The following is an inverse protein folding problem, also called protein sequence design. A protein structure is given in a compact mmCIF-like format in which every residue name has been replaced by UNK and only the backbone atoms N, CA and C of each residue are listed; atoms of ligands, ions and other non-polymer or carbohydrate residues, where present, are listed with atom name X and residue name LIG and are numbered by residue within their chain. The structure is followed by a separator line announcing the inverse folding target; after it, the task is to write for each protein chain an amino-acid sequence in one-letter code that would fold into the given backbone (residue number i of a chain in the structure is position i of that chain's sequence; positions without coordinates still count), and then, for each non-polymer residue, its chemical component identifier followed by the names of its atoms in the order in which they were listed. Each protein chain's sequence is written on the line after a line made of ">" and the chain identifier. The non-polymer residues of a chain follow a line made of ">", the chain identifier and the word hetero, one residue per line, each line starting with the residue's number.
data_IF_412714205318
#
_entry.id   IF_412714205318
#
_cell.length_a   1.000
_cell.length_b   1.000
_cell.length_c   1.000
_cell.angle_alpha   90.00
_cell.angle_beta   90.00
_cell.angle_gamma   90.00
#
_symmetry.space_group_name_H-M   'P 1'
#
loop_
_entity.id
_entity.type
_entity.pdbx_description
1 polymer ?
#
# COMPACT_ATOMS: atom_id res chain seq x y z
N UNK A 1 -55.34 -62.34 -1.01
CA UNK A 1 -54.71 -61.51 0.48
C UNK A 1 -53.70 -61.31 0.41
N UNK A 2 -52.81 -61.67 0.08
CA UNK A 2 -51.04 -61.22 0.09
C UNK A 2 -50.45 -60.23 -1.01
N UNK A 3 -51.24 -60.40 -2.25
CA UNK A 3 -50.85 -59.60 -3.04
C UNK A 3 -51.04 -58.27 -2.98
N UNK A 4 -52.15 -58.18 -2.73
CA UNK A 4 -53.11 -56.37 -2.58
C UNK A 4 -52.20 -55.66 -1.20
N UNK A 5 -51.81 -56.12 -0.61
CA UNK A 5 -50.58 -55.72 0.91
C UNK A 5 -49.33 -55.39 0.30
N UNK A 6 -48.84 -56.51 -0.74
CA UNK A 6 -47.42 -56.04 -1.38
C UNK A 6 -47.54 -55.01 -1.84
N UNK A 7 -48.29 -54.77 -3.11
CA UNK A 7 -48.97 -53.87 -3.87
C UNK A 7 -48.67 -52.58 -3.19
N UNK A 8 -49.62 -52.03 -2.48
CA UNK A 8 -49.59 -50.92 -1.10
C UNK A 8 -48.66 -50.96 -0.45
N UNK A 9 -47.98 -51.74 -0.34
CA UNK A 9 -45.99 -51.08 0.17
C UNK A 9 -45.56 -50.98 -0.72
N UNK A 10 -45.09 -51.22 -1.78
CA UNK A 10 -44.60 -51.10 -3.24
C UNK A 10 -44.58 -49.45 -3.35
N UNK A 11 -45.92 -49.13 -3.63
CA UNK A 11 -46.73 -47.90 -3.84
C UNK A 11 -45.99 -46.62 -3.10
N UNK A 12 -46.23 -46.92 -1.60
CA UNK A 12 -45.74 -46.33 -0.71
C UNK A 12 -44.26 -46.54 -1.01
N UNK A 13 -43.35 -46.72 -0.90
CA UNK A 13 -42.26 -47.31 -1.16
C UNK A 13 -41.33 -46.26 -2.72
N UNK A 14 -42.27 -46.30 -3.65
CA UNK A 14 -41.91 -45.71 -4.72
C UNK A 14 -42.27 -43.50 -4.05
N UNK A 15 -43.77 -43.71 -3.83
CA UNK A 15 -43.61 -42.31 -3.48
C UNK A 15 -42.77 -41.99 -2.52
N UNK A 16 -42.50 -42.35 -1.41
CA UNK A 16 -41.26 -41.58 -0.71
C UNK A 16 -40.02 -42.00 -1.27
N UNK A 17 -39.52 -42.52 -2.38
CA UNK A 17 -38.58 -42.84 -3.70
C UNK A 17 -38.43 -41.15 -3.94
N UNK A 18 -39.60 -40.95 -4.72
CA UNK A 18 -40.08 -40.17 -5.56
C UNK A 18 -39.51 -38.53 -4.44
N UNK A 19 -40.53 -37.99 -3.83
CA UNK A 19 -39.53 -37.16 -2.88
C UNK A 19 -38.55 -37.13 -2.79
N UNK A 20 -37.95 -38.19 -2.10
CA UNK A 20 -36.50 -38.08 -1.56
C UNK A 20 -35.92 -38.07 -2.65
N UNK A 21 -35.91 -38.05 -4.26
CA UNK A 21 -35.17 -37.97 -5.48
C UNK A 21 -35.61 -36.32 -6.00
N UNK A 22 -36.72 -36.21 -5.75
CA UNK A 22 -36.91 -34.34 -6.13
C UNK A 22 -36.38 -33.32 -5.03
N UNK A 23 -36.02 -34.18 -3.43
CA UNK A 23 -35.12 -33.26 -2.42
C UNK A 23 -33.57 -33.33 -2.79
N UNK A 24 -33.38 -34.44 -3.14
CA UNK A 24 -31.97 -34.61 -3.30
C UNK A 24 -31.33 -33.42 -4.55
N UNK A 25 -32.16 -33.79 -5.72
CA UNK A 25 -31.90 -32.93 -6.67
C UNK A 25 -31.98 -31.25 -6.81
N UNK A 26 -32.57 -31.21 -5.86
CA UNK A 26 -33.10 -28.87 -5.46
C UNK A 26 -31.60 -29.13 -4.81
N UNK A 27 -31.22 -29.84 -3.55
CA UNK A 27 -30.01 -29.97 -2.67
C UNK A 27 -28.77 -30.01 -3.62
N UNK A 28 -28.93 -30.79 -4.63
CA UNK A 28 -27.72 -31.21 -5.59
C UNK A 28 -27.30 -29.54 -6.20
N UNK A 29 -28.72 -29.00 -6.82
CA UNK A 29 -28.14 -27.71 -7.53
C UNK A 29 -27.82 -26.28 -6.66
N UNK A 30 -28.05 -26.25 -5.35
CA UNK A 30 -27.42 -25.69 -4.59
C UNK A 30 -25.83 -25.85 -3.83
N UNK A 31 -26.08 -27.05 -3.92
CA UNK A 31 -24.72 -27.47 -3.78
C UNK A 31 -23.41 -26.92 -4.80
N UNK A 32 -23.89 -27.23 -5.98
CA UNK A 32 -23.07 -26.57 -7.39
C UNK A 32 -22.98 -24.92 -7.43
N UNK A 33 -24.28 -24.40 -6.79
CA UNK A 33 -23.77 -22.75 -6.88
C UNK A 33 -22.80 -22.61 -5.96
N UNK A 34 -22.90 -23.38 -4.49
CA UNK A 34 -21.97 -23.31 -3.31
C UNK A 34 -20.38 -23.36 -4.02
N UNK A 35 -19.99 -24.29 -4.83
CA UNK A 35 -19.21 -24.88 -4.87
C UNK A 35 -18.41 -23.98 -5.94
N UNK A 36 -19.20 -23.24 -7.21
CA UNK A 36 -18.81 -22.42 -8.54
C UNK A 36 -18.72 -20.79 -7.64
N UNK A 37 -19.37 -20.46 -6.52
CA UNK A 37 -19.11 -19.13 -5.57
C UNK A 37 -17.49 -19.70 -4.77
N UNK A 38 -17.25 -21.09 -4.40
CA UNK A 38 -16.10 -21.21 -3.92
C UNK A 38 -14.75 -20.89 -4.49
N UNK A 39 -14.99 -21.63 -6.17
CA UNK A 39 -14.12 -21.35 -6.77
C UNK A 39 -13.41 -20.11 -7.25
N UNK A 40 -15.04 -19.22 -7.65
CA UNK A 40 -14.09 -18.18 -7.70
C UNK A 40 -13.55 -17.10 -6.28
N UNK A 41 -14.04 -17.88 -5.24
CA UNK A 41 -13.28 -17.13 -4.00
C UNK A 41 -11.26 -17.65 -4.42
N UNK A 42 -11.84 -18.99 -4.41
CA UNK A 42 -9.89 -19.41 -4.62
C UNK A 42 -9.46 -18.88 -5.63
N UNK A 43 -10.04 -18.58 -6.68
CA UNK A 43 -9.35 -17.66 -7.79
C UNK A 43 -8.95 -16.28 -7.33
N UNK A 44 -9.71 -15.71 -7.20
CA UNK A 44 -9.33 -14.51 -5.87
C UNK A 44 -7.82 -14.70 -5.13
N UNK A 45 -8.15 -15.68 -4.22
CA UNK A 45 -7.02 -15.86 -3.59
C UNK A 45 -5.71 -16.19 -4.11
N UNK A 46 -5.95 -16.89 -5.47
CA UNK A 46 -4.12 -16.90 -5.77
C UNK A 46 -4.02 -15.47 -6.66
N UNK A 47 -5.17 -14.60 -7.22
CA UNK A 47 -3.86 -13.34 -7.44
C UNK A 47 -4.06 -12.76 -6.39
N UNK A 48 -4.51 -12.97 -5.32
CA UNK A 48 -4.03 -11.71 -4.08
C UNK A 48 -2.44 -12.21 -3.54
N UNK A 49 -2.45 -14.00 -3.57
CA UNK A 49 -1.03 -14.57 -3.30
C UNK A 49 -0.04 -13.81 -4.39
N UNK A 50 -0.20 -13.54 -5.94
CA UNK A 50 0.72 -12.95 -6.66
C UNK A 50 0.85 -12.04 -6.60
N UNK A 51 0.26 -11.23 -5.86
CA UNK A 51 0.57 -9.98 -5.57
C UNK A 51 1.19 -9.70 -4.32
N UNK A 52 0.88 -9.99 -3.41
CA UNK A 52 1.69 -10.59 -2.33
C UNK A 52 3.12 -10.97 -2.51
N UNK A 53 3.35 -11.83 -3.14
CA UNK A 53 4.35 -12.36 -3.52
C UNK A 53 5.38 -11.42 -4.67
N UNK A 54 4.69 -10.29 -4.99
CA UNK A 54 5.49 -9.48 -5.66
C UNK A 54 6.23 -8.43 -5.13
N UNK A 55 5.08 -8.11 -3.64
CA UNK A 55 5.20 -6.97 -2.92
C UNK A 55 6.49 -7.27 -2.65
N UNK A 56 6.32 -8.72 -1.85
CA UNK A 56 7.50 -9.27 -0.93
C UNK A 56 8.91 -9.36 -1.88
N UNK A 57 8.88 -9.68 -2.87
CA UNK A 57 10.11 -8.91 -3.56
C UNK A 57 10.86 -7.71 -3.56
N UNK A 58 9.98 -6.55 -3.78
CA UNK A 58 10.16 -5.53 -3.77
C UNK A 58 10.54 -5.11 -2.66
N UNK A 59 9.99 -5.09 -1.65
CA UNK A 59 10.87 -5.11 -0.26
C UNK A 59 11.86 -5.79 0.21
N UNK A 60 11.96 -6.83 -0.25
CA UNK A 60 14.08 -7.42 -0.30
C UNK A 60 14.63 -6.42 -1.28
N UNK A 61 14.72 -6.31 -2.21
CA UNK A 61 15.13 -4.58 -2.81
C UNK A 61 15.36 -4.20 -2.29
N UNK A 62 14.25 -2.82 -1.82
CA UNK A 62 14.24 -1.93 -0.82
C UNK A 62 15.11 -2.45 0.67
N UNK A 63 14.82 -3.78 0.64
CA UNK A 63 15.94 -4.13 2.13
C UNK A 63 17.38 -3.94 1.83
N UNK A 64 18.20 -4.48 0.30
CA UNK A 64 19.26 -4.43 0.43
C UNK A 64 19.72 -2.89 0.24
N UNK A 65 18.92 -1.70 -0.63
CA UNK A 65 19.17 -0.31 -0.82
C UNK A 65 19.77 0.52 0.46
N UNK A 66 18.41 -0.15 1.61
CA UNK A 66 18.90 0.70 3.17
C UNK A 66 20.40 0.26 3.91
N UNK A 67 20.63 -1.44 3.39
CA UNK A 67 21.76 -2.06 4.32
C UNK A 67 22.89 -1.67 3.86
N UNK A 68 22.89 -1.38 1.99
CA UNK A 68 24.19 -0.42 1.47
C UNK A 68 24.09 1.10 1.95
N UNK A 69 23.01 1.64 2.17
CA UNK A 69 22.75 3.13 2.53
C UNK A 69 23.69 3.13 4.17
N UNK A 70 23.34 2.06 4.97
CA UNK A 70 23.56 1.86 6.41
C UNK A 70 25.55 1.86 6.31
N UNK A 71 25.80 0.80 5.46
CA UNK A 71 27.64 0.32 5.19
C UNK A 71 28.07 1.58 4.87
N UNK A 72 27.94 2.15 4.02
CA UNK A 72 28.10 3.88 3.75
C UNK A 72 28.20 5.17 4.54
N UNK A 73 27.17 5.09 5.36
CA UNK A 73 27.12 5.73 6.37
C UNK A 73 27.74 5.33 7.64
N UNK A 74 28.11 4.04 8.04
CA UNK A 74 29.12 3.42 8.69
C UNK A 74 30.75 3.78 8.61
N UNK A 75 31.05 3.89 7.36
CA UNK A 75 32.32 4.31 6.27
C UNK A 75 32.28 5.61 6.89
N UNK A 76 31.62 6.26 6.35
CA UNK A 76 31.44 8.21 6.34
C UNK A 76 31.78 8.04 7.87
N UNK A 77 31.41 7.62 9.01
CA UNK A 77 31.55 7.90 10.26
C UNK A 77 32.66 7.19 11.00
N UNK A 78 32.93 6.62 10.44
CA UNK A 78 34.53 5.69 10.51
C UNK A 78 35.66 6.83 10.47
N UNK A 79 35.42 7.69 8.92
CA UNK A 79 36.38 8.26 8.48
C UNK A 79 36.01 9.72 9.37
N UNK A 80 35.05 9.84 9.75
CA UNK A 80 34.78 11.47 10.60
C UNK A 80 34.89 11.39 11.55
N UNK A 81 35.38 10.21 12.65
CA UNK A 81 35.67 9.47 13.74
C UNK A 81 37.44 10.04 13.64
N UNK A 82 37.98 9.29 12.81
CA UNK A 82 39.59 9.88 12.42
C UNK A 82 39.97 11.51 12.24
N UNK A 83 38.90 12.10 11.30
CA UNK A 83 39.16 13.19 11.59
C UNK A 83 39.32 14.11 12.91
N UNK A 84 38.29 13.84 13.92
CA UNK A 84 37.58 14.01 15.11
C UNK A 84 39.46 13.66 15.93
N UNK A 85 39.62 12.70 15.99
CA UNK A 85 40.64 12.56 16.67
C UNK A 85 42.02 13.37 16.54
N UNK A 86 42.00 13.27 15.29
CA UNK A 86 43.42 14.17 14.82
C UNK A 86 43.12 16.10 14.56
N UNK A 87 41.27 16.45 15.23
CA UNK A 87 41.16 17.66 15.17
C UNK A 87 41.73 17.60 17.09
N UNK A 88 41.31 17.06 17.34
CA UNK A 88 41.49 17.07 19.09
C UNK A 88 42.98 16.93 19.69
N UNK A 89 43.68 15.89 18.82
CA UNK A 89 45.49 16.36 19.04
C UNK A 89 45.80 17.47 18.33
N UNK A 90 45.30 18.45 17.57
CA UNK A 90 45.45 19.69 17.40
C UNK A 90 45.19 21.02 17.92
N UNK A 91 44.02 20.55 18.66
CA UNK A 91 43.69 21.43 19.98
C UNK A 91 44.34 21.68 21.04
N UNK A 92 44.71 20.31 21.63
CA UNK A 92 45.38 19.78 22.72
C UNK A 92 46.70 20.78 22.34
N UNK A 93 47.39 20.37 21.27
CA UNK A 93 48.88 21.06 20.95
C UNK A 93 48.46 22.88 20.94
N UNK A 94 47.58 23.52 20.22
CA UNK A 94 47.08 24.67 19.93
C UNK A 94 47.26 25.14 21.48
N UNK A 95 46.39 24.72 22.50
CA UNK A 95 45.97 24.98 24.29
C UNK A 95 47.32 25.01 24.62
N UNK A 96 48.45 24.32 24.76
CA UNK A 96 49.96 23.96 24.56
C UNK A 96 50.70 25.22 24.28
N UNK A 97 50.32 25.37 23.05
CA UNK A 97 51.24 26.46 22.36
C UNK A 97 50.64 28.11 22.76
N UNK A 98 49.42 27.95 23.51
CA UNK A 98 49.00 29.46 23.70
C UNK A 98 48.93 29.34 25.32
N UNK A 99 49.14 28.27 26.17
CA UNK A 99 49.82 28.37 27.58
C UNK A 99 51.16 28.78 27.87
N UNK A 100 51.92 28.43 26.64
CA UNK A 100 53.48 28.57 26.96
C UNK A 100 53.48 30.22 26.59
N UNK A 101 52.65 30.20 25.55
CA UNK A 101 53.13 31.93 25.10
C UNK A 101 52.60 33.27 25.97
N UNK A 102 51.63 32.60 26.94
CA UNK A 102 50.80 33.48 28.13
C UNK A 102 52.13 33.14 28.97
N UNK A 103 52.72 32.62 29.19
CA UNK A 103 53.77 32.19 30.31
C UNK A 103 54.96 33.45 29.70
N UNK A 104 55.42 33.07 28.52
CA UNK A 104 56.40 34.34 27.38
C UNK A 104 56.09 35.64 27.65
N UNK A 105 55.01 35.89 27.46
CA UNK A 105 54.37 37.49 27.76
C UNK A 105 54.66 37.77 28.60
N UNK A 106 54.07 36.83 29.99
CA UNK A 106 54.37 37.32 31.35
C UNK A 106 55.82 37.57 32.00
N UNK A 107 56.84 36.92 31.11
CA UNK A 107 58.29 36.67 31.68
C UNK A 107 59.05 38.21 30.89
N UNK A 108 58.11 38.50 30.10
CA UNK A 108 58.40 40.11 28.98
C UNK A 108 58.05 41.24 29.76
N UNK A 109 57.03 41.17 29.91
CA UNK A 109 56.06 41.99 31.51
C UNK A 109 56.96 41.97 32.54
N UNK A 110 57.23 41.26 33.47
CA UNK A 110 58.34 41.23 34.66
C UNK A 110 59.59 41.87 34.05
N UNK A 111 60.23 41.59 32.76
CA UNK A 111 61.79 42.22 33.10
C UNK A 111 61.14 43.50 32.50
N UNK A 112 60.53 43.51 32.14
CA UNK A 112 60.40 45.48 31.51
C UNK A 112 59.89 45.77 33.19
N UNK A 113 59.27 45.48 33.63
CA UNK A 113 58.85 46.03 35.20
C UNK A 113 60.26 46.60 35.84
N UNK A 114 61.37 45.41 36.06
CA UNK A 114 62.57 45.63 36.36
C UNK A 114 63.61 46.27 35.59
N UNK A 115 62.84 46.76 34.45
CA UNK A 115 63.85 47.93 33.12
C UNK A 115 63.18 49.20 33.94
N UNK A 116 61.91 49.17 33.95
CA UNK A 116 62.08 50.87 34.49
C UNK A 116 61.99 51.32 35.90
N UNK A 117 62.16 49.72 36.84
CA UNK A 117 62.42 50.36 38.59
C UNK A 117 64.48 50.64 38.04
N UNK A 118 64.84 50.14 36.83
CA UNK A 118 67.02 50.44 36.72
C UNK A 118 66.59 51.94 36.20
N UNK A 119 65.62 52.11 35.20
CA UNK A 119 65.57 53.66 34.51
C UNK A 119 65.36 54.31 35.82
N UNK A 120 64.64 54.35 36.29
CA UNK A 120 64.06 55.32 38.18
C UNK A 120 65.31 55.74 38.54
N UNK A 121 66.06 54.38 38.93
CA UNK A 121 67.06 54.46 39.91
C UNK A 121 68.38 55.55 38.76
N UNK A 122 68.79 54.68 37.74
CA UNK A 122 69.57 56.32 37.16
C UNK A 122 69.12 57.47 36.93
N UNK A 123 68.13 57.35 36.98
CA UNK A 123 67.22 58.77 37.19
C UNK A 123 67.41 59.72 37.82
N UNK A 124 67.35 58.82 39.22
CA UNK A 124 67.61 59.31 40.46
C UNK A 124 69.14 59.93 41.18
N UNK A 125 69.98 58.84 40.43
CA UNK A 125 71.29 58.92 40.72
C UNK A 125 71.46 60.61 39.42
N UNK A 126 71.50 60.26 38.17
CA UNK A 126 71.40 61.85 37.04
C UNK A 126 71.41 63.16 38.10
N UNK A 127 69.80 62.96 39.12
CA UNK A 127 69.56 64.06 39.25
C UNK A 127 70.49 64.31 40.65
N UNK A 128 70.96 63.42 41.44
CA UNK A 128 71.94 64.31 42.39
C UNK A 128 73.43 64.72 41.74
N UNK A 129 74.02 64.06 40.52
CA UNK A 129 74.87 64.54 39.74
C UNK A 129 74.72 65.87 39.14
N UNK A 130 73.23 66.00 38.83
CA UNK A 130 73.41 67.42 38.14
C UNK A 130 72.44 68.33 39.79
N UNK A 131 72.69 68.22 40.82
CA UNK A 131 72.43 68.86 42.03
C UNK A 131 74.01 69.25 42.55
N UNK A 132 74.79 67.97 42.65
CA UNK A 132 76.42 68.48 42.84
C UNK A 132 77.01 69.19 42.08
N UNK A 133 76.53 68.99 40.29
CA UNK A 133 77.51 69.72 39.51
C UNK A 133 76.60 71.48 39.81
N UNK A 134 75.75 71.77 40.19
CA UNK A 134 74.87 72.60 40.57
C UNK A 134 75.79 73.45 41.86
N UNK A 135 75.68 72.58 42.92
CA UNK A 135 76.67 73.09 43.53
C UNK A 135 77.83 73.69 43.62
N UNK A 136 78.91 72.92 43.00
CA UNK A 136 80.12 72.71 42.64
C UNK A 136 80.23 74.17 41.52
N UNK A 137 79.27 74.49 40.60
CA UNK A 137 78.98 76.03 39.86
C UNK A 137 79.15 76.98 40.73
N UNK A 138 78.14 76.71 41.62
CA UNK A 138 78.22 77.91 42.70
C UNK A 138 79.36 78.24 43.45
N UNK A 139 79.69 77.09 44.40
CA UNK A 139 81.40 77.11 44.91
C UNK A 139 82.17 77.79 44.10
N UNK A 140 82.16 77.19 42.75
CA UNK A 140 83.56 77.68 41.88
C UNK A 140 83.18 79.47 41.53
N UNK A 141 82.24 79.64 41.22
CA UNK A 141 81.89 80.66 41.03
C UNK A 141 81.82 81.90 42.43
N UNK A 142 81.44 81.45 43.47
CA UNK A 142 81.88 81.94 44.89
C UNK A 142 83.55 82.04 44.89
N UNK A 143 84.10 81.18 44.66
CA UNK A 143 86.00 81.14 44.55
C UNK A 143 86.23 82.22 43.42
N UNK A 144 85.93 82.33 42.44
CA UNK A 144 86.17 83.30 41.14
C UNK A 144 86.27 84.47 41.73
N UNK A 145 84.91 84.58 42.35
CA UNK A 145 84.69 86.31 43.14
C UNK A 145 85.75 86.53 44.15
N UNK A 146 85.75 85.74 44.86
CA UNK A 146 86.72 85.93 45.81
C UNK A 146 87.98 85.88 45.69
N UNK A 147 88.34 85.22 44.90
CA UNK A 147 89.79 85.40 43.69
C UNK A 147 90.08 86.76 43.22
N UNK A 148 88.88 86.86 42.80
CA UNK A 148 89.21 88.48 42.04
C UNK A 148 88.95 89.42 42.95
N UNK A 149 88.68 89.59 44.22
CA UNK A 149 88.93 90.35 45.15
C UNK A 149 90.06 90.30 45.86
N UNK A 150 90.83 89.10 45.59
CA UNK A 150 92.10 89.31 46.31
C UNK A 150 93.52 89.92 45.71
N UNK A 151 92.74 90.32 44.04
CA UNK A 151 93.94 90.88 43.41
C UNK A 151 95.00 90.12 42.74
N UNK A 152 96.08 90.67 42.98
CA UNK A 152 97.47 90.21 42.12
C UNK A 152 97.70 88.56 42.51
N UNK A 153 97.47 88.24 43.87
CA UNK A 153 97.35 87.17 45.03
C UNK A 153 96.82 86.12 44.70
N UNK A 154 95.46 86.38 43.74
CA UNK A 154 94.28 86.08 44.00
C UNK A 154 94.29 84.84 42.45
N UNK A 155 95.39 85.67 41.34
CA UNK A 155 95.04 85.19 39.94
C UNK A 155 95.33 83.64 39.22
N UNK A 156 96.76 83.27 40.37
CA UNK A 156 96.03 81.80 40.05
C UNK A 156 95.04 80.54 40.76
N UNK A 157 94.51 80.98 41.25
CA UNK A 157 93.29 80.62 42.22
C UNK A 157 91.91 80.87 41.13
N UNK A 158 91.97 81.71 40.57
CA UNK A 158 90.72 82.57 39.65
C UNK A 158 91.01 81.73 38.25
N UNK A 159 92.04 81.14 37.98
CA UNK A 159 91.94 80.32 36.66
C UNK A 159 91.57 78.67 37.23
N UNK A 160 91.86 78.33 38.16
CA UNK A 160 91.01 76.99 38.60
C UNK A 160 89.81 77.15 38.96
N UNK A 161 89.31 77.97 39.57
CA UNK A 161 88.34 78.05 39.76
C UNK A 161 87.53 78.57 38.58
N UNK A 162 87.96 78.95 37.55
CA UNK A 162 87.40 79.42 36.42
C UNK A 162 87.17 77.60 34.97
N UNK A 163 87.90 77.02 35.53
CA UNK A 163 88.10 75.50 35.01
C UNK A 163 87.19 74.56 35.44
N UNK A 164 87.00 75.11 37.48
CA UNK A 164 86.25 74.16 37.42
C UNK A 164 84.54 74.21 37.22
N UNK A 165 84.33 75.85 37.11
CA UNK A 165 83.22 76.42 37.09
C UNK A 165 82.71 75.81 35.39
N UNK A 166 83.93 75.89 34.64
CA UNK A 166 83.01 74.92 32.94
C UNK A 166 83.08 73.80 33.12
N UNK A 167 83.86 72.95 33.90
CA UNK A 167 83.97 71.49 34.00
C UNK A 167 82.17 71.17 34.93
N UNK A 168 81.98 72.18 35.91
CA UNK A 168 80.53 71.84 36.36
C UNK A 168 79.47 71.97 35.46
N UNK A 169 79.27 72.96 34.63
CA UNK A 169 78.50 73.48 33.58
C UNK A 169 78.52 72.36 32.59
N UNK A 170 79.40 71.49 32.09
CA UNK A 170 79.75 70.68 31.04
C UNK A 170 78.77 69.63 31.87
N UNK A 171 78.91 69.23 33.09
CA UNK A 171 78.89 68.05 33.60
C UNK A 171 76.82 68.31 33.80
N UNK A 172 76.59 69.37 34.15
CA UNK A 172 75.23 70.15 34.44
C UNK A 172 74.29 69.62 32.83
N UNK A 173 75.07 69.85 31.82
CA UNK A 173 74.97 70.03 30.44
C UNK A 173 74.81 68.34 29.70
N UNK A 174 75.69 68.03 30.29
CA UNK A 174 75.21 66.60 30.37
C UNK A 174 74.83 65.61 30.75
N UNK A 175 74.26 65.97 32.32
CA UNK A 175 73.39 65.24 32.84
C UNK A 175 71.94 65.37 32.94
N UNK A 176 71.72 66.97 32.01
CA UNK A 176 70.42 67.12 31.30
C UNK A 176 70.22 66.01 30.01
N UNK A 177 71.17 66.04 29.47
CA UNK A 177 70.76 65.05 28.33
C UNK A 177 70.63 63.38 28.41
N UNK A 178 71.38 63.16 29.43
CA UNK A 178 71.04 61.79 30.31
C UNK A 178 69.34 61.45 30.40
N UNK A 179 68.99 62.46 31.48
CA UNK A 179 67.86 62.85 31.92
C UNK A 179 66.66 62.77 30.78
N UNK A 180 66.70 63.63 29.66
CA UNK A 180 66.04 63.49 28.52
C UNK A 180 65.84 62.10 28.20
N UNK A 181 66.85 61.51 27.83
CA UNK A 181 67.34 59.99 26.99
C UNK A 181 66.33 59.52 27.66
N UNK A 182 66.40 58.67 29.78
CA UNK A 182 65.95 58.36 30.31
C UNK A 182 64.36 58.51 30.54
N UNK A 183 63.93 59.33 30.24
CA UNK A 183 62.08 60.40 29.82
C UNK A 183 62.09 59.25 28.91
N UNK A 184 62.47 59.66 27.87
CA UNK A 184 62.71 59.16 26.45
C UNK A 184 62.14 57.19 26.26
N UNK A 185 63.20 56.40 27.07
CA UNK A 185 63.21 55.09 27.21
C UNK A 185 62.35 55.07 28.10
N UNK A 186 61.88 55.59 29.22
CA UNK A 186 60.73 54.97 30.10
C UNK A 186 59.35 55.47 29.61
N UNK A 187 59.11 56.21 28.87
CA UNK A 187 58.11 56.37 27.67
C UNK A 187 57.50 54.89 26.47
N UNK A 188 58.58 54.54 26.21
CA UNK A 188 58.87 53.64 25.62
C UNK A 188 58.45 52.39 26.32
N UNK A 189 59.52 52.03 27.09
CA UNK A 189 59.11 51.12 27.99
C UNK A 189 57.47 50.87 28.82
N UNK A 190 56.62 52.22 28.78
CA UNK A 190 55.65 52.39 28.90
C UNK A 190 54.58 51.71 28.09
N UNK A 191 54.79 52.50 26.93
CA UNK A 191 54.10 52.09 25.90
C UNK A 191 54.23 50.52 25.03
N UNK A 192 55.73 50.06 25.45
CA UNK A 192 55.54 48.62 25.50
C UNK A 192 54.65 47.71 26.45
N UNK A 193 54.77 48.15 27.49
CA UNK A 193 53.98 47.24 28.81
C UNK A 193 53.07 47.21 28.27
N UNK A 194 52.08 48.74 28.06
CA UNK A 194 50.15 48.63 27.28
C UNK A 194 50.32 47.81 26.35
N UNK A 195 51.34 47.63 25.38
CA UNK A 195 51.45 46.18 24.02
C UNK A 195 51.12 45.27 24.60
N UNK A 196 51.96 44.78 25.60
CA UNK A 196 51.84 43.44 26.04
C UNK A 196 50.85 43.13 26.91
N UNK A 197 49.81 43.72 27.25
CA UNK A 197 48.58 43.91 28.57
C UNK A 197 47.94 43.60 27.62
N UNK A 198 47.74 44.11 26.32
CA UNK A 198 46.70 44.09 24.94
C UNK A 198 46.93 42.57 24.69
N UNK A 199 48.06 41.75 24.37
CA UNK A 199 48.98 40.89 23.94
C UNK A 199 48.13 39.34 24.91
N UNK A 200 48.72 40.28 26.04
CA UNK A 200 48.39 39.23 27.54
C UNK A 200 46.38 38.89 27.24
N UNK A 201 45.71 39.95 27.25
CA UNK A 201 44.12 39.86 27.04
C UNK A 201 44.02 38.75 25.68
N UNK A 202 44.39 39.14 24.48
CA UNK A 202 44.23 38.67 23.26
C UNK A 202 44.78 37.12 23.23
N UNK A 203 45.90 36.33 24.09
CA UNK A 203 46.17 35.24 24.52
C UNK A 203 45.04 34.57 25.19
N UNK A 204 45.13 35.35 26.32
CA UNK A 204 43.54 34.75 27.36
C UNK A 204 41.88 34.37 26.60
N UNK A 205 41.98 35.35 25.50
CA UNK A 205 40.43 35.42 24.51
C UNK A 205 40.93 34.10 23.91
N UNK A 206 41.86 34.28 22.94
CA UNK A 206 42.51 32.55 22.19
C UNK A 206 42.36 31.65 22.88
N UNK A 207 43.11 30.97 24.16
CA UNK A 207 42.71 30.38 24.96
C UNK A 207 41.41 29.59 25.23
N UNK A 208 40.43 30.97 25.86
CA UNK A 208 39.03 30.48 25.99
C UNK A 208 38.42 29.52 24.40
N UNK A 209 38.46 30.82 23.51
CA UNK A 209 38.08 30.26 22.15
C UNK A 209 38.50 28.92 21.96
N UNK A 210 39.84 28.83 22.12
CA UNK A 210 40.66 26.94 21.86
C UNK A 210 40.12 25.62 22.74
N UNK A 211 39.56 26.46 23.71
CA UNK A 211 38.18 25.39 24.70
C UNK A 211 37.12 25.32 23.92
N UNK A 212 36.45 26.14 24.01
CA UNK A 212 35.21 26.14 23.26
C UNK A 212 34.91 25.74 21.91
N UNK A 213 36.10 25.74 21.25
CA UNK A 213 35.93 24.61 19.82
C UNK A 213 36.56 23.00 20.54
N UNK A 214 37.39 22.61 21.63
CA UNK A 214 37.62 21.67 22.34
C UNK A 214 36.31 20.62 22.57
N UNK A 215 35.31 21.44 23.39
CA UNK A 215 33.76 21.15 23.45
C UNK A 215 33.19 20.88 22.50
N UNK A 216 33.56 21.64 21.48
CA UNK A 216 32.85 21.44 20.26
C UNK A 216 33.05 20.26 19.58
N UNK A 217 34.50 19.76 19.04
CA UNK A 217 34.82 18.56 18.98
C UNK A 217 34.46 17.44 19.84
N UNK A 218 34.55 17.53 21.11
CA UNK A 218 34.04 16.39 21.66
C UNK A 218 32.52 15.86 22.03
N UNK A 219 31.88 17.25 21.52
CA UNK A 219 30.30 17.28 21.21
C UNK A 219 30.06 15.98 19.48
N UNK A 220 31.00 16.54 18.55
CA UNK A 220 31.17 16.00 17.17
C UNK A 220 31.41 14.25 17.50
N UNK A 221 32.50 13.85 18.01
CA UNK A 221 33.08 12.50 18.86
C UNK A 221 31.83 11.80 19.00
N UNK A 222 31.19 12.24 19.91
CA UNK A 222 29.71 11.37 20.66
C UNK A 222 28.92 11.45 19.46
N UNK A 223 28.64 12.66 18.38
CA UNK A 223 27.50 12.32 17.76
C UNK A 223 28.09 11.31 16.43
N UNK A 224 28.98 11.70 16.44
CA UNK A 224 29.66 10.26 15.31
C UNK A 224 29.63 8.98 15.69
N UNK A 225 29.87 8.95 16.94
CA UNK A 225 29.61 7.36 17.94
C UNK A 225 28.07 7.12 17.29
N UNK A 226 27.63 8.06 17.86
CA UNK A 226 25.75 7.52 17.57
C UNK A 226 25.37 7.42 16.54
N UNK A 227 25.73 7.80 15.02
CA UNK A 227 25.91 7.72 13.94
C UNK A 227 26.11 5.99 13.63
N UNK A 228 27.43 5.82 14.15
CA UNK A 228 27.97 4.62 14.01
C UNK A 228 26.83 3.29 13.96
N UNK A 229 26.78 3.28 15.90
CA UNK A 229 25.73 2.88 16.63
C UNK A 229 24.51 2.28 15.96
N UNK A 230 23.87 3.12 15.28
CA UNK A 230 22.37 3.75 14.21
C UNK A 230 23.14 2.69 13.13
N UNK A 231 23.72 2.50 12.31
CA UNK A 231 24.12 2.31 11.51
C UNK A 231 24.08 1.35 11.31
N UNK A 232 24.85 0.41 12.42
CA UNK A 232 24.68 -0.98 13.11
C UNK A 232 23.46 -1.67 13.50
N UNK A 233 22.56 -0.80 13.96
CA UNK A 233 20.91 -1.25 14.24
C UNK A 233 20.30 -1.17 12.96
N UNK A 234 20.48 -0.22 12.28
CA UNK A 234 19.98 -0.31 10.78
C UNK A 234 20.09 -1.85 10.06
N UNK A 235 21.47 -1.91 9.96
CA UNK A 235 21.81 -2.73 8.79
C UNK A 235 21.50 -4.48 9.84
N UNK A 236 21.26 -4.74 11.30
CA UNK A 236 20.84 -5.84 11.63
C UNK A 236 19.19 -6.04 11.70
N UNK A 237 18.73 -4.69 11.28
CA UNK A 237 17.14 -4.84 11.62
C UNK A 237 16.61 -5.18 9.93
N UNK A 238 17.56 -4.69 9.13
CA UNK A 238 17.45 -5.03 7.72
C UNK A 238 17.66 -6.44 7.71
N UNK A 239 18.73 -7.04 8.48
CA UNK A 239 18.58 -8.80 8.39
C UNK A 239 17.68 -9.12 8.69
N UNK A 240 16.86 -8.71 9.78
CA UNK A 240 15.85 -9.32 10.09
C UNK A 240 14.81 -9.01 9.40
N UNK A 241 14.72 -8.29 8.78
CA UNK A 241 13.68 -8.23 7.43
C UNK A 241 13.80 -8.88 6.49
N UNK A 242 15.12 -9.16 5.30
CA UNK A 242 15.16 -10.03 4.25
C UNK A 242 14.75 -11.21 5.17
N UNK A 243 15.12 -11.97 6.30
CA UNK A 243 15.02 -13.49 6.83
C UNK A 243 13.42 -13.47 7.07
N UNK A 244 12.45 -12.56 7.54
CA UNK A 244 11.07 -12.67 7.33
C UNK A 244 10.48 -12.55 5.91
N UNK A 245 11.39 -11.68 5.12
CA UNK A 245 10.80 -11.93 3.14
C UNK A 245 10.91 -13.28 3.41
N UNK A 246 11.86 -14.26 3.41
CA UNK A 246 12.10 -15.34 3.04
C UNK A 246 10.77 -16.06 3.27
N UNK A 247 10.67 -16.09 4.55
CA UNK A 247 9.87 -16.97 5.61
C UNK A 247 8.03 -16.46 4.75
N UNK A 248 7.86 -15.00 4.65
CA UNK A 248 6.79 -14.90 3.76
C UNK A 248 7.09 -15.61 2.68
N UNK A 249 7.84 -15.58 1.77
CA UNK A 249 7.96 -16.52 0.44
C UNK A 249 7.50 -17.62 0.70
N UNK A 250 8.23 -18.58 1.50
CA UNK A 250 8.32 -20.34 1.88
C UNK A 250 6.47 -19.89 2.29
N UNK A 251 5.82 -19.07 2.65
CA UNK A 251 4.20 -18.57 3.12
C UNK A 251 3.80 -18.79 1.90
N UNK A 252 3.72 -18.05 0.81
CA UNK A 252 3.58 -17.79 -0.04
C UNK A 252 3.20 -18.97 -0.92
N UNK A 253 4.29 -19.67 -1.19
CA UNK A 253 4.85 -20.88 -1.96
C UNK A 253 3.49 -22.14 -1.29
N UNK A 254 3.47 -22.20 0.04
CA UNK A 254 3.07 -23.30 0.32
C UNK A 254 1.37 -22.94 0.13
N UNK A 255 1.12 -21.80 0.23
CA UNK A 255 -0.56 -21.09 0.22
C UNK A 255 -0.96 -21.43 -1.56
N UNK A 256 -0.14 -21.01 -2.52
CA UNK A 256 -0.19 -21.11 -3.86
C UNK A 256 -0.96 -22.25 -4.05
N UNK A 257 0.42 -23.65 -3.35
CA UNK A 257 -0.43 -24.61 -3.71
C UNK A 257 -1.07 -25.30 -2.82
N UNK A 258 -1.59 -24.73 -1.79
CA UNK A 258 -2.98 -24.88 -1.50
C UNK A 258 -4.19 -24.79 -2.24
N UNK A 259 -3.89 -23.74 -2.71
CA UNK A 259 -5.39 -22.74 -3.50
C UNK A 259 -5.29 -23.60 -4.84
N UNK A 260 -4.26 -24.18 -5.44
CA UNK A 260 -4.34 -25.29 -6.76
C UNK A 260 -4.84 -26.19 -6.32
N UNK A 261 -4.69 -27.31 -5.32
CA UNK A 261 -5.11 -28.58 -4.83
C UNK A 261 -6.54 -27.94 -4.51
N UNK A 262 -6.90 -26.85 -4.15
CA UNK A 262 -8.36 -26.57 -3.64
C UNK A 262 -9.06 -26.32 -4.94
N UNK A 263 -8.33 -25.63 -5.83
CA UNK A 263 -9.22 -25.70 -7.01
C UNK A 263 -9.65 -26.90 -8.08
N UNK A 264 -8.66 -28.16 -7.83
CA UNK A 264 -9.01 -29.31 -8.07
C UNK A 264 -9.91 -29.63 -7.51
N UNK A 265 -9.75 -29.93 -6.21
CA UNK A 265 -10.57 -30.64 -5.57
C UNK A 265 -12.08 -30.00 -5.72
N UNK A 266 -11.97 -28.60 -6.11
CA UNK A 266 -13.66 -28.00 -6.28
C UNK A 266 -13.91 -28.39 -7.89
N UNK A 267 -13.00 -28.49 -8.75
CA UNK A 267 -13.78 -29.14 -10.09
C UNK A 267 -13.95 -30.73 -10.04
N UNK A 268 -13.39 -31.70 -9.00
CA UNK A 268 -13.92 -32.70 -9.01
C UNK A 268 -15.22 -33.04 -8.23
N UNK A 269 -15.19 -32.15 -7.49
CA UNK A 269 -16.62 -32.36 -6.83
C UNK A 269 -17.68 -31.39 -7.68
N UNK A 270 -17.46 -30.41 -8.15
CA UNK A 270 -18.53 -30.00 -9.41
C UNK A 270 -19.20 -31.28 -10.14
N UNK A 271 -18.15 -31.89 -10.86
CA UNK A 271 -18.28 -33.22 -11.47
C UNK A 271 -19.07 -34.06 -10.71
N UNK A 272 -18.57 -34.76 -9.37
CA UNK A 272 -19.45 -35.28 -8.66
C UNK A 272 -20.76 -34.96 -8.37
N UNK A 273 -20.80 -33.57 -7.62
CA UNK A 273 -22.66 -33.41 -8.07
C UNK A 273 -23.24 -33.13 -9.37
N UNK A 274 -22.60 -32.56 -10.09
CA UNK A 274 -23.52 -33.18 -11.39
C UNK A 274 -23.79 -34.61 -11.92
N UNK A 275 -23.04 -35.44 -11.57
CA UNK A 275 -23.09 -36.95 -11.58
C UNK A 275 -24.96 -37.32 -11.06
N UNK A 276 -24.71 -36.92 -9.56
CA UNK A 276 -25.58 -37.11 -8.80
C UNK A 276 -26.76 -36.42 -8.72
N UNK A 277 -26.87 -34.88 -9.58
CA UNK A 277 -27.85 -34.36 -10.00
C UNK A 277 -28.56 -35.43 -11.12
N UNK A 278 -27.97 -35.59 -11.82
CA UNK A 278 -28.26 -36.55 -13.33
C UNK A 278 -29.11 -37.83 -12.61
N UNK A 279 -28.15 -38.72 -12.02
CA UNK A 279 -28.69 -39.65 -11.37
C UNK A 279 -30.15 -39.55 -10.65
N UNK A 280 -30.04 -38.72 -10.30
CA UNK A 280 -31.16 -38.10 -9.31
C UNK A 280 -32.68 -37.41 -10.13
N UNK A 281 -32.27 -37.37 -11.58
CA UNK A 281 -33.54 -36.53 -12.39
C UNK A 281 -33.44 -38.11 -13.12
N UNK A 282 -32.64 -39.12 -13.20
CA UNK A 282 -33.36 -39.93 -14.07
C UNK A 282 -34.02 -41.17 -13.14
N UNK A 283 -33.69 -41.15 -11.89
CA UNK A 283 -34.66 -42.08 -10.55
C UNK A 283 -35.93 -41.24 -10.43
N UNK A 284 -36.09 -40.04 -10.44
CA UNK A 284 -37.23 -39.70 -10.48
C UNK A 284 -38.14 -39.73 -11.86
N UNK A 285 -37.46 -39.75 -13.02
CA UNK A 285 -38.26 -40.08 -14.27
C UNK A 285 -38.75 -41.56 -14.11
N UNK A 286 -37.77 -42.74 -13.48
CA UNK A 286 -37.76 -44.07 -13.77
C UNK A 286 -39.34 -44.12 -12.34
N UNK A 287 -39.27 -43.41 -11.23
CA UNK A 287 -40.37 -43.31 -10.69
C UNK A 287 -41.31 -42.56 -11.02
N UNK A 288 -41.55 -41.53 -11.72
CA UNK A 288 -42.64 -40.72 -12.49
C UNK A 288 -43.40 -42.33 -13.49
N UNK A 289 -42.74 -42.99 -14.24
CA UNK A 289 -43.08 -43.95 -15.49
C UNK A 289 -43.48 -45.15 -14.66
N UNK A 290 -43.09 -45.53 -13.21
CA UNK A 290 -43.51 -46.79 -12.40
C UNK A 290 -45.34 -46.47 -12.50
N UNK A 291 -46.06 -45.92 -12.64
CA UNK A 291 -47.83 -45.46 -12.80
C UNK A 291 -48.23 -45.18 -11.30
N UNK A 292 -47.26 -45.27 -9.56
CA UNK A 292 -47.82 -45.09 -8.80
C UNK A 292 -47.95 -43.34 -8.82
N UNK A 293 -48.98 -43.30 -8.25
CA UNK A 293 -49.51 -41.92 -7.50
C UNK A 293 -48.19 -40.87 -7.36
N UNK A 294 -47.66 -40.05 -7.53
CA UNK A 294 -46.86 -39.46 -6.66
C UNK A 294 -46.93 -37.56 -6.70
N UNK A 295 -46.27 -36.98 -6.09
CA UNK A 295 -46.51 -35.44 -6.30
C UNK A 295 -46.54 -34.99 -7.43
N UNK A 296 -45.68 -35.39 -8.30
CA UNK A 296 -45.42 -34.89 -9.77
C UNK A 296 -46.48 -35.53 -10.34
N UNK A 297 -47.51 -36.26 -10.51
CA UNK A 297 -48.29 -37.10 -11.10
C UNK A 297 -49.61 -36.08 -11.73
N UNK A 298 -50.17 -35.12 -10.96
CA UNK A 298 -50.86 -34.32 -11.41
C UNK A 298 -50.37 -33.58 -12.99
N UNK A 299 -49.20 -32.88 -12.52
CA UNK A 299 -48.24 -31.95 -13.16
C UNK A 299 -48.44 -32.78 -15.10
N UNK A 300 -47.90 -34.28 -14.18
CA UNK A 300 -47.34 -35.69 -15.62
C UNK A 300 -48.66 -35.31 -16.44
N UNK A 301 -49.77 -35.78 -16.03
CA UNK A 301 -51.12 -35.93 -16.22
C UNK A 301 -51.80 -34.63 -16.85
N UNK A 302 -51.64 -33.61 -16.39
CA UNK A 302 -52.05 -32.45 -17.56
C UNK A 302 -50.92 -31.78 -18.38
N UNK A 303 -49.67 -32.47 -18.46
CA UNK A 303 -48.78 -31.99 -19.44
C UNK A 303 -48.69 -32.76 -21.03
N UNK A 304 -48.91 -34.07 -20.43
CA UNK A 304 -49.40 -35.37 -21.19
C UNK A 304 -50.78 -35.04 -22.12
N UNK A 305 -51.89 -34.83 -21.14
CA UNK A 305 -52.95 -34.19 -21.74
C UNK A 305 -52.93 -33.02 -22.86
N UNK A 306 -52.00 -31.71 -22.21
CA UNK A 306 -52.19 -30.77 -22.65
C UNK A 306 -51.16 -30.96 -24.35
N UNK A 307 -50.01 -31.91 -24.48
CA UNK A 307 -49.51 -31.24 -25.64
C UNK A 307 -50.29 -32.56 -26.38
N UNK A 308 -51.00 -33.74 -26.05
CA UNK A 308 -52.07 -34.75 -26.83
C UNK A 308 -52.81 -33.46 -27.53
N UNK A 309 -53.92 -32.65 -26.22
CA UNK A 309 -54.63 -31.82 -27.05
C UNK A 309 -54.18 -30.62 -27.96
N UNK A 310 -52.91 -29.94 -27.74
CA UNK A 310 -52.31 -29.20 -28.77
C UNK A 310 -52.23 -29.71 -30.25
N UNK A 311 -51.63 -30.94 -29.65
CA UNK A 311 -50.97 -31.89 -31.43
C UNK A 311 -52.65 -31.86 -32.01
N UNK A 312 -53.41 -32.48 -31.46
CA UNK A 312 -55.03 -32.28 -32.13
C UNK A 312 -55.54 -31.75 -32.40
N UNK A 313 -55.22 -30.08 -31.89
CA UNK A 313 -55.66 -29.18 -32.39
C UNK A 313 -55.06 -28.63 -33.66
N UNK A 314 -54.02 -28.47 -33.66
CA UNK A 314 -52.55 -28.37 -35.03
C UNK A 314 -53.02 -29.31 -36.10
N UNK A 315 -53.58 -30.53 -35.86
CA UNK A 315 -53.83 -31.40 -37.07
C UNK A 315 -55.31 -31.06 -37.54
N UNK A 316 -55.95 -30.71 -36.66
CA UNK A 316 -57.58 -30.24 -36.85
C UNK A 316 -57.16 -28.66 -38.32
N UNK A 317 -56.50 -27.91 -37.43
CA UNK A 317 -56.01 -27.10 -37.84
C UNK A 317 -54.92 -27.39 -39.64
N UNK A 318 -54.17 -28.05 -39.62
CA UNK A 318 -54.04 -28.75 -41.01
C UNK A 318 -55.14 -29.68 -42.12
N UNK A 319 -55.93 -30.21 -41.31
CA UNK A 319 -56.97 -30.35 -42.25
C UNK A 319 -57.97 -30.14 -42.79
N UNK A 320 -58.27 -28.67 -41.73
CA UNK A 320 -58.81 -27.20 -42.31
C UNK A 320 -58.37 -26.40 -43.03
N UNK A 321 -56.89 -26.55 -43.77
CA UNK A 321 -56.37 -25.73 -44.38
C UNK A 321 -55.79 -24.18 -43.50
N UNK A 322 -55.88 -24.56 -42.16
CA UNK A 322 -55.77 -22.98 -41.43
C UNK A 322 -54.05 -22.83 -41.76
N UNK A 323 -53.26 -23.84 -41.61
CA UNK A 323 -51.69 -23.77 -41.89
C UNK A 323 -51.31 -25.02 -42.61
N UNK A 324 -50.30 -24.99 -43.28
CA UNK A 324 -49.80 -26.18 -44.67
C UNK A 324 -48.60 -26.40 -43.50
N UNK A 325 -48.49 -27.85 -43.82
CA UNK A 325 -47.52 -28.43 -42.84
C UNK A 325 -45.90 -28.43 -42.65
N UNK A 326 -45.51 -27.49 -43.92
CA UNK A 326 -44.13 -26.80 -44.28
C UNK A 326 -43.99 -25.49 -43.64
N UNK A 327 -45.12 -24.93 -43.69
CA UNK A 327 -45.36 -23.71 -43.05
C UNK A 327 -45.40 -24.09 -41.00
N UNK A 328 -46.01 -24.88 -40.70
CA UNK A 328 -45.75 -25.78 -38.92
C UNK A 328 -44.81 -26.06 -38.53
N UNK A 329 -44.10 -26.20 -39.54
CA UNK A 329 -42.44 -27.02 -38.87
C UNK A 329 -41.60 -26.06 -39.72
N UNK A 330 -41.52 -25.30 -40.19
CA UNK A 330 -40.49 -23.96 -40.92
C UNK A 330 -39.22 -23.28 -39.75
N UNK A 331 -38.42 -23.40 -40.32
CA UNK A 331 -37.38 -22.92 -39.34
C UNK A 331 -36.82 -21.63 -39.61
N UNK A 332 -37.69 -20.63 -40.22
CA UNK A 332 -38.24 -19.17 -41.16
C UNK A 332 -38.55 -19.05 -39.68
N UNK A 333 -38.19 -17.72 -38.88
CA UNK A 333 -38.40 -17.01 -38.06
C UNK A 333 -38.32 -15.34 -38.50
N UNK A 334 -39.82 -14.67 -38.41
CA UNK A 334 -39.50 -13.34 -38.78
C UNK A 334 -39.31 -12.80 -37.61
N UNK A 335 -38.20 -11.46 -37.74
CA UNK A 335 -37.86 -10.79 -36.47
C UNK A 335 -38.72 -9.72 -36.56
N UNK A 336 -39.16 -9.32 -35.09
CA UNK A 336 -39.64 -8.30 -34.76
C UNK A 336 -39.35 -6.84 -34.70
N UNK A 337 -39.62 -6.16 -35.11
CA UNK A 337 -38.34 -4.43 -35.42
C UNK A 337 -38.85 -4.14 -34.41
N UNK A 338 -37.59 -3.18 -33.59
CA UNK A 338 -37.78 -2.78 -32.37
C UNK A 338 -37.79 -3.51 -31.17
N UNK A 339 -37.54 -4.61 -30.87
CA UNK A 339 -37.86 -5.75 -29.67
C UNK A 339 -36.06 -5.64 -29.39
N UNK A 340 -36.65 -5.60 -27.73
CA UNK A 340 -35.28 -6.16 -26.87
C UNK A 340 -36.03 -6.94 -25.89
N UNK A 341 -35.67 -8.09 -25.20
CA UNK A 341 -34.38 -8.63 -26.43
C UNK A 341 -35.12 -9.00 -27.96
N UNK A 342 -34.69 -9.57 -28.42
CA UNK A 342 -35.03 -9.91 -29.86
C UNK A 342 -36.22 -10.92 -29.37
N UNK A 343 -37.41 -10.51 -30.92
CA UNK A 343 -38.54 -11.55 -30.88
C UNK A 343 -38.19 -11.61 -31.94
N UNK A 344 -39.08 -13.08 -32.44
CA UNK A 344 -39.47 -13.45 -33.52
C UNK A 344 -41.08 -14.09 -33.72
N UNK A 345 -41.52 -13.81 -34.66
CA UNK A 345 -42.38 -14.58 -35.32
C UNK A 345 -42.43 -15.74 -36.09
N UNK A 346 -43.54 -16.60 -35.87
CA UNK A 346 -44.01 -18.05 -37.02
C UNK A 346 -45.15 -17.85 -37.22
N UNK A 347 -45.43 -18.18 -38.43
CA UNK A 347 -47.06 -18.38 -38.83
C UNK A 347 -47.47 -19.62 -37.72
N UNK A 348 -47.41 -20.60 -37.31
CA UNK A 348 -47.75 -21.37 -36.27
C UNK A 348 -48.35 -20.87 -35.23
N UNK A 349 -48.06 -19.35 -34.31
CA UNK A 349 -48.10 -18.73 -33.26
C UNK A 349 -49.15 -18.84 -32.62
N UNK A 350 -50.00 -17.80 -33.65
CA UNK A 350 -51.65 -17.86 -33.11
C UNK A 350 -52.66 -18.99 -33.20
N UNK A 351 -52.20 -20.02 -33.82
CA UNK A 351 -52.93 -21.30 -33.67
C UNK A 351 -51.81 -22.09 -32.48
N UNK A 352 -51.01 -22.24 -32.52
CA UNK A 352 -50.29 -23.15 -30.92
C UNK A 352 -50.47 -22.36 -29.53
N UNK A 353 -50.52 -20.92 -29.89
CA UNK A 353 -51.13 -20.53 -28.77
C UNK A 353 -52.74 -20.28 -28.38
N UNK A 354 -53.66 -20.46 -29.29
CA UNK A 354 -55.08 -20.75 -29.16
C UNK A 354 -55.18 -21.97 -28.54
N UNK A 355 -54.31 -22.86 -29.18
CA UNK A 355 -54.78 -24.07 -28.58
C UNK A 355 -53.67 -24.71 -27.21
N UNK A 356 -53.09 -23.70 -26.46
CA UNK A 356 -52.03 -23.62 -25.35
C UNK A 356 -53.30 -23.31 -24.17
N UNK A 357 -54.02 -22.39 -24.62
CA UNK A 357 -54.61 -21.31 -23.49
C UNK A 357 -55.80 -22.30 -22.54
N UNK A 358 -56.28 -23.06 -23.31
CA UNK A 358 -57.37 -23.92 -22.16
C UNK A 358 -56.89 -24.64 -21.42
N UNK A 359 -55.17 -25.00 -21.78
CA UNK A 359 -54.51 -25.71 -20.78
C UNK A 359 -53.31 -24.73 -20.04
N UNK A 360 -53.43 -23.92 -20.20
CA UNK A 360 -52.79 -22.77 -19.22
C UNK A 360 -53.50 -22.67 -18.02
N UNK A 361 -54.94 -22.42 -18.36
CA UNK A 361 -56.23 -21.98 -16.88
C UNK A 361 -55.86 -22.94 -16.64
N UNK A 362 -56.48 -24.40 -16.54
CA UNK A 362 -56.24 -25.63 -16.35
C UNK A 362 -55.22 -25.51 -15.14
N UNK A 363 -53.43 -25.06 -15.92
CA UNK A 363 -52.19 -25.60 -15.13
C UNK A 363 -52.52 -24.36 -14.25
N UNK A 364 -53.11 -23.49 -13.87
CA UNK A 364 -53.13 -22.41 -13.24
C UNK A 364 -53.74 -22.85 -11.56
N UNK A 365 -54.69 -23.72 -12.04
CA UNK A 365 -55.27 -24.80 -10.96
C UNK A 365 -54.51 -25.72 -9.75
N UNK A 366 -53.33 -25.87 -10.46
CA UNK A 366 -52.54 -27.07 -9.95
C UNK A 366 -51.52 -26.14 -9.05
N UNK A 367 -51.29 -26.69 -7.20
CA UNK A 367 -50.61 -26.21 -6.49
C UNK A 367 -49.20 -25.75 -6.87
N UNK A 368 -48.60 -24.28 -6.21
CA UNK A 368 -47.80 -23.97 -6.32
C UNK A 368 -47.28 -24.08 -8.19
N UNK A 369 -48.36 -23.71 -9.34
CA UNK A 369 -47.89 -23.92 -10.60
C UNK A 369 -47.45 -22.24 -10.22
N UNK A 370 -46.08 -22.00 -11.36
CA UNK A 370 -45.26 -21.10 -12.03
C UNK A 370 -45.37 -20.79 -13.50
N UNK A 371 -45.34 -21.49 -14.21
CA UNK A 371 -45.66 -21.21 -15.55
C UNK A 371 -45.90 -22.36 -16.75
N UNK A 372 -46.13 -22.18 -17.73
CA UNK A 372 -46.49 -23.18 -19.01
C UNK A 372 -46.01 -22.44 -20.08
N UNK A 373 -45.84 -23.17 -20.53
CA UNK A 373 -44.57 -22.80 -22.45
C UNK A 373 -44.64 -23.36 -23.35
N UNK A 374 -44.43 -23.37 -24.24
CA UNK A 374 -44.39 -24.28 -25.82
C UNK A 374 -43.07 -23.48 -26.12
N UNK A 375 -42.17 -24.52 -26.40
CA UNK A 375 -40.73 -23.73 -27.08
C UNK A 375 -40.79 -24.86 -28.16
N UNK A 376 -40.17 -24.60 -29.74
CA UNK A 376 -40.25 -25.61 -30.66
C UNK A 376 -38.50 -26.41 -30.56
N UNK A 377 -38.40 -26.86 -31.33
CA UNK A 377 -37.01 -28.05 -31.52
C UNK A 377 -36.02 -27.28 -31.73
N UNK A 378 -36.22 -25.53 -32.30
CA UNK A 378 -35.07 -24.87 -32.02
C UNK A 378 -34.98 -23.59 -31.31
N UNK A 379 -35.59 -24.08 -29.80
CA UNK A 379 -35.88 -22.93 -28.69
C UNK A 379 -36.09 -21.75 -28.92
N UNK A 380 -37.06 -21.94 -30.32
CA UNK A 380 -38.31 -20.51 -30.07
C UNK A 380 -39.46 -20.68 -28.99
N UNK A 381 -39.44 -20.21 -28.24
CA UNK A 381 -40.49 -20.05 -27.00
C UNK A 381 -41.71 -19.13 -27.99
N UNK A 382 -42.72 -19.94 -28.72
CA UNK A 382 -43.77 -19.93 -29.16
C UNK A 382 -45.19 -19.43 -28.70
N UNK A 383 -44.99 -20.16 -27.70
CA UNK A 383 -45.96 -19.66 -26.39
C UNK A 383 -45.96 -19.37 -24.71
N UNK A 384 -46.09 -18.04 -24.48
CA UNK A 384 -45.82 -18.03 -23.01
C UNK A 384 -47.08 -17.61 -22.60
N UNK A 385 -47.32 -17.39 -20.37
CA UNK A 385 -48.17 -16.94 -19.96
C UNK A 385 -48.85 -16.03 -20.50
N UNK A 386 -49.82 -15.41 -20.53
CA UNK A 386 -50.32 -13.82 -21.34
C UNK A 386 -49.75 -12.78 -20.50
N UNK A 387 -49.68 -12.99 -19.12
CA UNK A 387 -48.66 -12.31 -17.81
C UNK A 387 -47.08 -11.88 -18.62
N UNK A 388 -46.65 -12.86 -19.12
CA UNK A 388 -45.37 -13.08 -19.92
C UNK A 388 -45.43 -12.82 -21.44
N UNK A 389 -46.82 -12.97 -21.96
CA UNK A 389 -46.66 -12.25 -23.56
C UNK A 389 -46.88 -11.28 -23.97
N UNK A 390 -46.64 -9.87 -23.42
CA UNK A 390 -47.09 -8.60 -23.75
C UNK A 390 -46.05 -8.45 -24.45
N UNK A 391 -46.37 -6.71 -25.10
CA UNK A 391 -45.49 -6.33 -25.64
C UNK A 391 -44.05 -5.86 -25.12
N UNK A 392 -43.11 -5.71 -25.76
CA UNK A 392 -42.00 -4.96 -25.30
C UNK A 392 -41.71 -3.27 -24.89
N UNK A 393 -41.45 -2.68 -23.91
CA UNK A 393 -41.32 -1.42 -23.67
C UNK A 393 -40.40 -1.02 -24.12
N UNK A 394 -40.35 0.11 -24.93
CA UNK A 394 -38.84 0.85 -25.00
C UNK A 394 -38.08 1.52 -23.56
N UNK A 395 -37.08 1.06 -23.85
CA UNK A 395 -35.80 1.57 -22.71
C UNK A 395 -35.50 0.38 -21.92
N UNK A 396 -36.88 -0.28 -21.01
CA UNK A 396 -36.81 -0.94 -20.13
C UNK A 396 -36.24 -2.74 -19.92
N UNK A 397 -35.35 -2.99 -20.21
CA UNK A 397 -34.58 -4.32 -20.31
C UNK A 397 -34.97 -5.19 -19.56
N UNK A 398 -35.12 -4.87 -18.27
CA UNK A 398 -35.66 -5.48 -16.67
C UNK A 398 -37.01 -6.19 -17.09
N UNK A 399 -38.24 -4.79 -17.69
CA UNK A 399 -39.18 -5.74 -17.66
C UNK A 399 -39.58 -6.38 -18.89
N UNK A 400 -38.97 -5.97 -19.69
CA UNK A 400 -39.24 -6.73 -21.03
C UNK A 400 -38.52 -8.35 -21.01
N UNK A 401 -37.37 -8.79 -20.14
CA UNK A 401 -36.87 -9.92 -19.85
C UNK A 401 -38.21 -10.87 -19.11
N UNK A 402 -38.88 -10.13 -18.24
CA UNK A 402 -39.98 -10.83 -17.67
C UNK A 402 -41.12 -10.75 -18.33
N UNK A 403 -41.28 -9.61 -18.97
CA UNK A 403 -42.99 -9.96 -19.79
C UNK A 403 -43.07 -10.48 -20.84
N UNK A 404 -41.84 -10.02 -21.88
CA UNK A 404 -42.25 -10.02 -23.12
C UNK A 404 -41.65 -11.51 -23.83
N UNK A 405 -42.07 -12.31 -22.85
CA UNK A 405 -41.36 -14.10 -23.49
C UNK A 405 -41.87 -14.37 -24.55
N UNK A 406 -43.14 -14.69 -25.16
CA UNK A 406 -43.57 -15.14 -26.61
C UNK A 406 -42.60 -14.51 -27.72
N UNK A 407 -42.33 -15.49 -28.02
CA UNK A 407 -41.29 -15.35 -29.43
C UNK A 407 -40.05 -15.04 -28.90
N UNK A 408 -39.26 -15.20 -28.28
CA UNK A 408 -38.14 -15.16 -28.03
C UNK A 408 -37.18 -16.36 -28.30
N UNK A 409 -36.12 -16.74 -28.75
CA UNK A 409 -35.13 -17.59 -28.85
C UNK A 409 -34.34 -18.05 -27.16
N UNK A 410 -34.60 -19.22 -26.90
CA UNK A 410 -33.82 -18.95 -25.32
C UNK A 410 -32.60 -19.88 -25.59
N UNK A 411 -31.28 -19.09 -26.04
CA UNK A 411 -30.02 -19.78 -26.56
C UNK A 411 -29.30 -19.78 -25.05
N UNK A 412 -30.31 -20.76 -24.07
CA UNK A 412 -29.30 -21.97 -22.87
C UNK A 412 -29.38 -23.11 -23.36
N UNK A 413 -28.10 -23.87 -23.10
CA UNK A 413 -27.58 -25.29 -22.93
C UNK A 413 -28.88 -26.11 -22.80
N UNK A 414 -29.19 -26.38 -21.39
CA UNK A 414 -29.79 -26.76 -21.23
C UNK A 414 -31.50 -27.11 -21.87
N UNK A 415 -32.00 -25.59 -22.92
CA UNK A 415 -33.07 -25.36 -23.08
C UNK A 415 -32.85 -25.50 -24.07
N UNK A 416 -31.63 -25.99 -25.36
CA UNK A 416 -31.59 -26.31 -26.20
C UNK A 416 -31.19 -27.92 -26.38
N UNK A 417 -31.11 -28.99 -25.08
CA UNK A 417 -31.35 -30.29 -24.86
C UNK A 417 -32.41 -30.70 -24.56
N UNK A 418 -33.34 -30.18 -23.78
CA UNK A 418 -34.86 -30.05 -23.16
C UNK A 418 -35.78 -30.28 -24.48
N UNK A 419 -35.50 -29.13 -25.50
CA UNK A 419 -36.29 -29.39 -26.86
C UNK A 419 -36.18 -30.39 -27.70
N UNK A 420 -35.00 -31.00 -27.19
CA UNK A 420 -34.93 -32.18 -27.99
C UNK A 420 -35.86 -33.51 -27.72
N UNK A 421 -36.22 -33.05 -26.42
CA UNK A 421 -37.16 -34.44 -25.94
C UNK A 421 -38.00 -35.48 -26.59
N UNK A 422 -37.83 -36.47 -26.92
CA UNK A 422 -39.20 -37.41 -27.98
C UNK A 422 -39.37 -38.04 -26.69
N UNK A 423 -39.46 -38.61 -25.94
CA UNK A 423 -39.86 -38.75 -24.42
C UNK A 423 -41.24 -38.42 -24.65
N UNK A 424 -42.42 -39.26 -24.02
CA UNK A 424 -43.89 -38.44 -24.04
C UNK A 424 -43.70 -37.34 -22.87
N UNK A 425 -42.76 -37.64 -21.71
CA UNK A 425 -42.51 -36.57 -21.16
C UNK A 425 -41.49 -36.70 -20.36
N UNK A 426 -41.00 -35.51 -19.40
CA UNK A 426 -39.27 -36.21 -18.68
C UNK A 426 -39.75 -34.66 -17.49
N UNK A 427 -39.09 -34.84 -16.24
CA UNK A 427 -39.21 -34.24 -15.34
C UNK A 427 -37.66 -33.68 -14.89
N UNK A 428 -37.77 -32.64 -14.38
CA UNK A 428 -36.42 -31.87 -13.71
C UNK A 428 -36.51 -31.11 -13.48
N UNK A 429 -35.69 -31.37 -11.72
CA UNK A 429 -35.38 -29.80 -11.13
C UNK A 429 -34.71 -28.92 -11.53
N UNK A 430 -34.73 -27.55 -11.38
CA UNK A 430 -33.89 -26.63 -12.26
C UNK A 430 -34.17 -25.47 -11.14
N UNK A 431 -33.23 -23.98 -11.34
CA UNK A 431 -32.55 -23.46 -10.59
C UNK A 431 -33.40 -22.21 -11.68
N UNK A 432 -34.41 -21.49 -10.79
CA UNK A 432 -34.47 -20.56 -11.81
C UNK A 432 -33.92 -18.96 -11.10
N UNK A 433 -32.85 -17.61 -11.84
CA UNK A 433 -32.81 -16.76 -10.71
C UNK A 433 -34.10 -15.79 -11.17
N UNK A 434 -34.41 -15.00 -10.26
CA UNK A 434 -35.72 -14.49 -10.66
C UNK A 434 -35.16 -12.98 -10.22
N UNK A 435 -35.69 -11.71 -10.58
CA UNK A 435 -35.06 -10.19 -10.74
C UNK A 435 -34.65 -9.52 -9.94
N UNK A 436 -34.75 -10.10 -8.79
CA UNK A 436 -34.22 -9.29 -7.33
C UNK A 436 -33.15 -9.87 -6.96
N UNK A 437 -32.67 -10.77 -7.59
CA UNK A 437 -30.83 -11.36 -7.42
C UNK A 437 -31.35 -13.17 -6.33
N UNK A 438 -32.38 -13.41 -6.46
CA UNK A 438 -33.13 -14.36 -5.58
C UNK A 438 -32.92 -15.46 -6.25
N UNK A 439 -33.12 -16.75 -6.01
CA UNK A 439 -33.19 -17.84 -6.64
C UNK A 439 -34.36 -18.79 -6.18
N UNK A 440 -35.30 -19.10 -7.41
CA UNK A 440 -36.22 -20.38 -6.70
C UNK A 440 -36.03 -21.53 -7.28
N UNK A 441 -36.26 -22.16 -6.40
CA UNK A 441 -36.04 -23.64 -6.80
C UNK A 441 -37.23 -24.12 -7.45
N UNK A 442 -37.45 -24.89 -8.68
CA UNK A 442 -38.55 -25.58 -8.83
C UNK A 442 -38.31 -26.89 -10.11
N UNK A 443 -39.71 -27.40 -9.91
CA UNK A 443 -39.68 -28.17 -10.57
C UNK A 443 -40.45 -28.29 -11.98
N UNK A 444 -40.03 -29.06 -13.24
CA UNK A 444 -40.79 -29.07 -14.38
C UNK A 444 -41.19 -30.13 -15.05
N UNK A 445 -42.05 -30.66 -15.70
CA UNK A 445 -42.49 -31.22 -16.49
C UNK A 445 -42.76 -31.10 -17.76
N UNK A 446 -41.76 -31.96 -18.68
CA UNK A 446 -41.41 -31.26 -20.21
C UNK A 446 -42.25 -32.72 -20.98
N UNK A 447 -42.92 -31.82 -21.65
CA UNK A 447 -44.24 -33.10 -22.31
C UNK A 447 -43.96 -32.78 -23.90
N UNK A 448 -43.49 -33.58 -25.00
CA UNK A 448 -43.49 -33.80 -25.93
C UNK A 448 -44.13 -33.46 -26.70
N UNK A 449 -44.19 -32.34 -27.99
CA UNK A 449 -45.51 -32.33 -28.82
C UNK A 449 -45.18 -32.98 -30.28
N UNK A 450 -46.09 -33.90 -30.94
CA UNK A 450 -45.79 -34.62 -31.87
C UNK A 450 -47.02 -34.10 -32.91
N UNK A 451 -46.77 -33.63 -34.17
CA UNK A 451 -47.87 -33.63 -34.88
C UNK A 451 -47.92 -34.31 -36.03
N UNK A 452 -48.76 -35.10 -36.26
CA UNK A 452 -48.97 -36.16 -37.49
C UNK A 452 -47.36 -36.92 -37.33
N UNK A 453 -47.02 -37.34 -36.17
CA UNK A 453 -46.35 -38.01 -35.87
C UNK A 453 -44.52 -37.58 -35.85
N UNK A 454 -44.71 -36.60 -36.22
CA UNK A 454 -43.43 -35.37 -36.58
C UNK A 454 -43.18 -34.18 -35.00
N UNK A 455 -41.71 -34.49 -34.44
CA UNK A 455 -41.91 -33.72 -33.17
C UNK A 455 -41.80 -32.29 -33.60
N UNK A 456 -42.68 -31.67 -33.06
CA UNK A 456 -42.21 -30.01 -33.38
C UNK A 456 -42.21 -29.19 -32.35
N UNK A 457 -41.69 -29.67 -30.85
CA UNK A 457 -41.09 -29.26 -29.99
C UNK A 457 -41.81 -29.60 -28.42
N UNK A 458 -41.72 -28.97 -27.29
CA UNK A 458 -41.88 -29.35 -25.93
C UNK A 458 -43.01 -28.21 -25.19
N UNK A 459 -43.75 -28.64 -24.57
CA UNK A 459 -44.39 -28.09 -23.49
C UNK A 459 -43.75 -28.28 -22.17
N UNK A 460 -44.10 -27.12 -21.32
CA UNK A 460 -43.16 -26.99 -20.37
C UNK A 460 -44.13 -26.65 -19.33
N UNK A 461 -44.32 -27.54 -18.16
CA UNK A 461 -44.91 -26.80 -16.82
C UNK A 461 -43.81 -26.45 -15.57
N UNK A 462 -44.18 -25.48 -15.15
CA UNK A 462 -43.43 -25.42 -13.67
C UNK A 462 -43.55 -25.07 -12.86
N UNK A 463 -43.50 -25.34 -11.64
CA UNK A 463 -43.99 -25.64 -10.70
C UNK A 463 -43.06 -25.34 -9.28
N UNK A 464 -43.38 -25.10 -8.19
CA UNK A 464 -43.20 -25.23 -6.81
C UNK A 464 -42.88 -26.43 -6.25
N UNK A 465 -41.80 -27.46 -5.63
CA UNK A 465 -42.10 -28.38 -5.00
C UNK A 465 -42.83 -28.62 -3.94
N UNK A 466 -44.14 -29.58 -4.54
CA UNK A 466 -44.90 -29.93 -3.49
C UNK A 466 -44.53 -31.01 -2.26
N UNK A 467 -43.60 -31.20 -2.48
CA UNK A 467 -43.25 -32.56 -1.44
C UNK A 467 -42.86 -33.71 -1.48
#
# INVERSE_FOLDING_TARGET
>A
MPHAALTTGIDRTIEKAARLSGDLGIRTLDLQADIAELAGRVTAQAATIESIGSEAVRLAVDGQDVSDAANDAQHKARAASAMIDDSSRQLTEATVNVVDMIAQVSRIHDSLGGFTEALATVAHVTSIISGIASQTNLLALNATIEAARAGDAGRGFAVVASEVKKLAQETAAATKTIEVSIRALTGEADGMLGQIDDGVQKAKSAHKGTRDIEALVARLATLIRGLSDHSDAVANRVGSMVGSVDQIHAGLDALATTSTDNADGLHRLSQRVTSVSDDTNILLQYLAESGVEIADSPYIRLALTAAEGIAAQLERDLAEGRITEAALFSEDYTAVANSQPPLFTHPIQPLITAAARPFQEQARALPGFFGMTCTDRNSWGGVAMPERSLPPRPNDPAWNAEHARAGQIFDHLDTREQVKTRQPFCIKAYRRPVADGSVILLKQVIGSIHVRGRHWGILQIAYADQG
#
